data_IF_232493960917
#
_entry.id   IF_232493960917
#
_cell.length_a   1.000
_cell.length_b   1.000
_cell.length_c   1.000
_cell.angle_alpha   90.00
_cell.angle_beta   90.00
_cell.angle_gamma   90.00
#
_symmetry.space_group_name_H-M   'P 1'
#
loop_
_entity.id
_entity.type
_entity.pdbx_description
1 polymer ?
#
# COMPACT_ATOMS: atom_id res chain seq x y z
N UNK A 1 -22.59 -6.30 5.31
CA UNK A 1 -21.57 -5.69 4.42
C UNK A 1 -21.81 -4.41 4.70
N UNK A 2 -20.81 -3.30 5.36
CA UNK A 2 -21.14 -1.76 5.28
C UNK A 2 -21.48 -1.10 4.20
N UNK A 3 -22.92 -0.57 4.47
CA UNK A 3 -23.60 0.62 3.91
C UNK A 3 -22.76 1.35 2.70
N UNK A 4 -21.09 1.75 3.00
CA UNK A 4 -20.52 2.23 2.51
C UNK A 4 -19.86 1.89 1.59
N UNK A 5 -19.63 0.50 1.55
CA UNK A 5 -19.32 -0.48 0.85
C UNK A 5 -20.01 -0.73 -0.30
N UNK A 6 -21.24 -0.76 -0.20
CA UNK A 6 -22.37 -0.63 -1.15
C UNK A 6 -22.07 0.58 -2.12
N UNK A 7 -22.24 1.40 -1.48
CA UNK A 7 -22.35 2.85 -2.01
C UNK A 7 -20.88 3.16 -3.36
N UNK A 8 -19.70 2.44 -2.07
CA UNK A 8 -18.36 2.60 -3.32
C UNK A 8 -18.45 1.91 -4.20
N UNK A 9 -19.22 0.63 -4.54
CA UNK A 9 -19.63 -0.56 -5.64
C UNK A 9 -20.20 0.85 -6.77
N UNK A 10 -21.13 0.98 -6.36
CA UNK A 10 -22.27 2.22 -6.93
C UNK A 10 -21.30 3.10 -8.24
N UNK A 11 -20.52 4.12 -6.86
CA UNK A 11 -19.85 5.13 -7.51
C UNK A 11 -18.60 4.61 -8.64
N UNK A 12 -17.93 3.57 -8.87
CA UNK A 12 -17.28 2.78 -8.94
C UNK A 12 -17.77 2.35 -10.58
N UNK A 13 -18.94 1.77 -10.51
CA UNK A 13 -19.80 1.45 -11.49
C UNK A 13 -20.42 2.25 -12.54
N UNK A 14 -20.20 3.58 -11.86
CA UNK A 14 -21.15 4.68 -12.61
C UNK A 14 -19.71 5.46 -13.29
N UNK A 15 -18.47 5.54 -12.15
CA UNK A 15 -17.26 6.31 -13.35
C UNK A 15 -16.85 5.44 -14.13
N UNK A 16 -17.15 4.00 -14.45
CA UNK A 16 -16.94 3.10 -15.24
C UNK A 16 -17.75 3.50 -16.97
N UNK A 17 -18.90 3.97 -16.59
CA UNK A 17 -19.46 4.46 -17.31
C UNK A 17 -19.76 5.95 -17.80
N UNK A 18 -18.75 6.72 -17.33
CA UNK A 18 -18.05 8.01 -17.38
C UNK A 18 -18.60 8.94 -16.82
N UNK A 19 -19.72 8.61 -16.20
CA UNK A 19 -20.38 9.90 -14.69
C UNK A 19 -19.32 10.46 -13.64
N UNK A 20 -18.96 11.59 -14.29
CA UNK A 20 -18.12 12.66 -13.55
C UNK A 20 -18.10 12.76 -12.11
N UNK A 21 -20.13 13.10 -11.63
CA UNK A 21 -19.71 13.29 -10.73
C UNK A 21 -19.78 12.16 -10.01
N UNK A 22 -19.79 10.63 -10.11
CA UNK A 22 -19.78 10.03 -9.47
C UNK A 22 -17.95 9.14 -9.42
N UNK A 23 -17.30 10.24 -9.95
CA UNK A 23 -15.72 9.83 -9.80
C UNK A 23 -15.13 10.81 -9.29
N UNK A 24 -15.89 12.20 -9.12
CA UNK A 24 -15.98 13.44 -7.86
C UNK A 24 -16.10 12.57 -6.73
N UNK A 25 -16.88 11.91 -6.55
CA UNK A 25 -17.31 11.78 -5.10
C UNK A 25 -16.39 10.63 -4.75
N UNK A 26 -16.06 9.42 -5.68
CA UNK A 26 -15.39 8.35 -5.12
C UNK A 26 -13.65 9.01 -4.92
N UNK A 27 -13.49 10.19 -5.43
CA UNK A 27 -12.21 10.79 -4.88
C UNK A 27 -12.34 11.53 -3.94
N UNK A 28 -13.31 12.28 -3.85
CA UNK A 28 -13.41 12.99 -2.02
C UNK A 28 -13.26 12.02 -1.01
N UNK A 29 -13.89 10.55 -1.20
CA UNK A 29 -13.76 9.54 -0.12
C UNK A 29 -12.59 8.86 -0.06
N UNK A 30 -11.59 8.94 -1.15
CA UNK A 30 -10.53 7.72 -1.25
C UNK A 30 -9.47 8.57 -1.38
N UNK A 31 -9.18 9.80 -1.56
CA UNK A 31 -7.85 10.38 -1.65
C UNK A 31 -7.25 10.84 -0.42
N UNK A 32 -7.51 10.84 0.53
CA UNK A 32 -6.75 11.08 1.76
C UNK A 32 -5.86 9.98 2.53
N UNK A 33 -6.53 8.89 2.01
CA UNK A 33 -5.97 7.56 2.09
C UNK A 33 -4.84 7.01 1.25
N UNK A 34 -4.97 7.90 0.04
CA UNK A 34 -4.47 7.35 -0.68
C UNK A 34 -3.15 8.10 -1.14
N UNK A 35 -3.12 9.27 -0.61
CA UNK A 35 -2.42 10.20 -0.85
C UNK A 35 -1.45 9.94 0.39
N UNK A 36 -2.11 9.68 1.66
CA UNK A 36 -1.01 9.07 2.86
C UNK A 36 -0.73 7.83 2.26
N UNK A 37 -1.04 7.00 1.96
CA UNK A 37 -0.31 5.80 1.18
C UNK A 37 0.96 6.33 -0.05
N UNK A 38 0.60 6.53 -0.75
CA UNK A 38 1.57 7.38 -1.66
C UNK A 38 3.01 8.26 -0.64
N UNK A 39 2.65 9.39 0.07
CA UNK A 39 3.67 10.08 1.06
C UNK A 39 4.28 9.16 1.87
N UNK A 40 3.52 7.86 2.28
CA UNK A 40 4.40 6.55 3.53
C UNK A 40 5.35 6.04 2.33
N UNK A 41 5.13 6.07 0.89
CA UNK A 41 6.02 5.00 0.43
C UNK A 41 7.12 5.92 -0.26
N UNK A 42 6.72 6.74 -0.51
CA UNK A 42 7.95 7.89 -1.49
C UNK A 42 8.58 8.76 -0.98
N UNK A 43 8.06 9.04 0.47
CA UNK A 43 8.74 9.91 1.69
C UNK A 43 8.60 11.50 0.54
N UNK A 44 8.12 11.58 -0.15
CA UNK A 44 8.16 12.89 -1.07
C UNK A 44 6.75 13.71 -1.60
N UNK A 45 6.61 14.97 -0.65
CA UNK A 45 4.87 15.38 -1.40
C UNK A 45 4.68 15.34 -2.26
N UNK A 46 5.64 16.00 -3.68
CA UNK A 46 5.30 16.52 -4.50
C UNK A 46 5.44 15.62 -5.26
N UNK A 47 6.20 14.40 -5.29
CA UNK A 47 5.91 12.79 -6.09
C UNK A 47 4.49 12.20 -5.85
N UNK A 48 4.52 12.26 -4.47
CA UNK A 48 3.21 11.58 -3.58
C UNK A 48 2.02 12.24 -4.66
N UNK A 49 1.63 13.48 -4.92
CA UNK A 49 0.54 14.40 -5.26
C UNK A 49 0.87 13.64 -6.69
N UNK A 50 1.78 13.99 -7.80
CA UNK A 50 1.92 12.80 -9.02
C UNK A 50 1.53 12.13 -9.27
N UNK A 51 1.75 11.22 -8.45
CA UNK A 51 1.61 9.60 -8.46
C UNK A 51 0.18 9.75 -8.11
N UNK A 52 -0.65 10.39 -7.53
CA UNK A 52 -1.89 10.52 -6.60
C UNK A 52 -2.75 10.58 -8.05
N UNK A 53 -2.42 11.67 -8.67
CA UNK A 53 -2.96 12.09 -10.19
C UNK A 53 -3.34 11.20 -11.09
N UNK A 54 -1.95 10.58 -11.16
CA UNK A 54 -1.71 9.29 -12.60
C UNK A 54 -2.56 8.45 -11.80
N UNK A 55 -2.75 7.83 -10.17
CA UNK A 55 -3.73 6.57 -10.05
C UNK A 55 -5.12 7.02 -10.39
N UNK A 56 -5.71 8.30 -10.34
CA UNK A 56 -7.09 8.96 -10.56
C UNK A 56 -7.30 8.95 -11.53
N UNK A 57 -6.08 9.31 -12.84
CA UNK A 57 -6.38 8.76 -14.29
C UNK A 57 -6.21 7.60 -14.63
N UNK A 58 -5.71 6.18 -14.21
CA UNK A 58 -5.65 4.88 -14.14
C UNK A 58 -7.15 4.79 -13.51
N UNK A 59 -7.66 4.75 -12.54
CA UNK A 59 -9.01 4.55 -12.23
C UNK A 59 -9.92 5.41 -12.99
N UNK A 60 -9.88 6.52 -13.74
CA UNK A 60 -10.82 6.74 -14.66
C UNK A 60 -10.63 5.69 -15.88
N UNK A 61 -9.68 5.41 -15.92
CA UNK A 61 -9.62 4.44 -17.37
C UNK A 61 -9.74 2.78 -17.51
N UNK A 62 -9.79 2.84 -15.83
CA UNK A 62 -9.64 1.15 -15.90
C UNK A 62 -11.06 1.19 -14.92
N UNK A 63 -11.90 1.68 -14.42
CA UNK A 63 -13.20 1.68 -13.68
C UNK A 63 -13.96 0.33 -14.06
N UNK A 64 -13.55 -0.25 -15.37
CA UNK A 64 -14.59 -1.15 -15.55
C UNK A 64 -13.91 -2.80 -15.10
N UNK A 65 -13.07 -2.09 -15.08
CA UNK A 65 -12.20 -3.60 -15.01
C UNK A 65 -12.14 -4.36 -13.75
N UNK A 66 -12.70 -3.72 -12.61
CA UNK A 66 -13.20 -3.88 -11.13
C UNK A 66 -13.89 -4.82 -11.07
N UNK A 67 -13.89 -6.04 -10.29
CA UNK A 67 -15.05 -6.61 -10.14
C UNK A 67 -15.47 -6.90 -8.53
N UNK A 68 -16.64 -6.87 -8.12
CA UNK A 68 -16.75 -6.75 -6.45
C UNK A 68 -16.73 -7.93 -5.71
N UNK A 69 -16.33 -9.21 -6.58
CA UNK A 69 -16.33 -10.67 -5.72
C UNK A 69 -14.76 -10.43 -5.95
N UNK A 70 -13.82 -9.65 -6.12
CA UNK A 70 -12.59 -9.71 -5.78
C UNK A 70 -11.97 -8.52 -4.76
N UNK A 71 -13.29 -8.39 -4.17
CA UNK A 71 -12.47 -7.15 -3.06
C UNK A 71 -13.11 -5.59 -2.96
N UNK A 72 -12.94 -5.12 -2.43
CA UNK A 72 -13.41 -3.58 -1.89
C UNK A 72 -12.57 -2.34 -3.33
N UNK A 73 -13.84 -1.82 -3.78
CA UNK A 73 -13.32 -0.98 -4.90
C UNK A 73 -11.83 0.11 -4.31
N UNK A 74 -11.83 0.24 -2.91
CA UNK A 74 -10.39 0.84 -2.07
C UNK A 74 -9.32 -0.18 -2.07
N UNK A 75 -9.67 -1.62 -1.77
CA UNK A 75 -8.35 -2.01 -2.03
C UNK A 75 -7.89 -2.63 -3.17
N UNK A 76 -8.94 -2.44 -4.17
CA UNK A 76 -8.43 -2.57 -5.70
C UNK A 76 -7.58 -1.06 -5.92
N UNK A 77 -8.35 0.10 -5.58
CA UNK A 77 -7.54 1.75 -6.07
C UNK A 77 -6.56 1.96 -5.10
N UNK A 78 -6.01 0.61 -3.43
CA UNK A 78 -4.38 0.75 -2.78
C UNK A 78 -3.58 0.20 -3.65
N UNK A 79 -4.15 -1.35 -4.46
CA UNK A 79 -3.23 -2.00 -5.11
C UNK A 79 -2.93 -1.24 -6.63
N UNK A 80 -3.52 -0.58 -7.37
CA UNK A 80 -2.96 0.44 -8.10
C UNK A 80 -2.37 1.35 -7.57
N UNK A 81 -2.36 1.83 -6.50
CA UNK A 81 -1.41 2.91 -5.97
C UNK A 81 -0.22 2.47 -5.44
N UNK A 82 -0.42 1.55 -4.79
CA UNK A 82 0.78 0.61 -4.51
C UNK A 82 1.75 0.42 -6.13
N UNK A 83 1.15 -0.10 -6.81
CA UNK A 83 1.86 -0.33 -7.99
C UNK A 83 2.74 0.80 -8.57
N UNK A 84 2.12 2.07 -8.65
CA UNK A 84 2.62 3.35 -9.11
C UNK A 84 3.71 3.68 -8.50
N UNK A 85 3.70 3.55 -7.23
CA UNK A 85 4.35 4.01 -6.18
C UNK A 85 6.14 3.13 -6.14
N UNK A 86 5.56 1.95 -6.18
CA UNK A 86 6.60 0.67 -6.43
C UNK A 86 7.26 1.37 -7.77
N UNK A 87 6.69 1.46 -9.17
CA UNK A 87 7.18 2.15 -10.23
C UNK A 87 8.40 3.62 -10.47
N UNK A 88 8.06 4.22 -9.31
CA UNK A 88 8.47 5.50 -9.04
C UNK A 88 10.31 4.93 -8.12
N UNK A 89 9.24 4.57 -7.57
CA UNK A 89 10.72 3.82 -6.29
C UNK A 89 11.50 2.79 -7.03
N UNK A 90 11.38 1.83 -7.86
CA UNK A 90 12.16 1.40 -8.88
C UNK A 90 13.17 2.01 -9.81
N UNK A 91 12.28 3.20 -10.67
CA UNK A 91 13.06 4.30 -11.20
C UNK A 91 14.22 4.65 -10.51
N UNK A 92 14.14 5.35 -9.27
CA UNK A 92 15.02 5.69 -8.56
C UNK A 92 16.34 5.12 -7.99
N UNK A 93 15.76 3.89 -8.11
CA UNK A 93 17.20 2.30 -8.03
C UNK A 93 17.89 2.46 -8.81
N UNK A 94 17.58 2.27 -10.07
CA UNK A 94 18.48 2.38 -11.11
C UNK A 94 19.63 3.29 -10.99
N UNK A 95 19.43 4.10 -9.89
CA UNK A 95 20.85 5.37 -9.62
C UNK A 95 20.91 4.95 -8.26
N UNK A 96 20.43 4.25 -7.75
CA UNK A 96 21.57 4.13 -6.02
C UNK A 96 21.64 2.65 -5.15
N UNK A 97 22.75 2.58 -4.27
CA UNK A 97 23.07 1.51 -3.84
C UNK A 97 22.78 0.98 -2.66
N UNK A 98 22.06 -0.39 -2.82
CA UNK A 98 21.43 -1.13 -1.86
C UNK A 98 21.64 -0.47 -0.35
N UNK A 99 23.17 0.19 0.30
CA UNK A 99 23.37 0.36 1.60
C UNK A 99 22.19 1.67 2.07
N UNK A 100 21.88 2.77 0.86
CA UNK A 100 21.26 3.88 1.53
C UNK A 100 19.52 2.93 1.72
N UNK A 101 19.50 1.60 1.22
CA UNK A 101 18.33 1.01 1.92
C UNK A 101 18.49 1.06 3.50
N UNK A 102 19.72 0.58 4.01
CA UNK A 102 19.36 -0.19 5.22
C UNK A 102 19.40 1.01 6.06
N UNK A 103 19.84 2.25 5.99
CA UNK A 103 19.94 3.40 6.67
C UNK A 103 18.24 3.89 6.71
N UNK A 104 18.00 3.79 5.67
CA UNK A 104 16.14 4.52 5.38
C UNK A 104 15.26 3.47 5.73
N UNK A 105 15.76 2.01 6.35
CA UNK A 105 15.03 1.33 6.83
C UNK A 105 15.12 1.28 8.58
N UNK A 106 16.16 1.94 8.99
CA UNK A 106 16.69 2.33 10.28
C UNK A 106 15.86 3.84 10.46
N UNK A 107 15.76 4.48 9.74
CA UNK A 107 15.18 5.88 10.20
C UNK A 107 13.44 5.62 10.03
N UNK A 108 12.91 4.53 8.99
CA UNK A 108 11.32 4.44 9.17
C UNK A 108 10.97 3.88 10.21
N UNK A 109 11.89 2.47 10.72
CA UNK A 109 11.26 2.09 12.11
C UNK A 109 11.36 3.03 13.59
N UNK A 110 11.35 3.97 12.69
CA UNK A 110 11.03 5.32 14.19
C UNK A 110 10.33 6.11 14.36
N UNK A 111 9.57 6.40 13.12
CA UNK A 111 7.98 7.41 13.50
C UNK A 111 6.95 7.20 13.51
N UNK A 112 6.39 6.71 14.75
CA UNK A 112 4.47 6.75 14.55
C UNK A 112 3.99 8.25 14.60
N UNK A 113 4.44 8.84 13.16
CA UNK A 113 4.04 10.29 13.29
C UNK A 113 2.54 10.77 12.29
N UNK A 114 1.40 10.95 13.06
CA UNK A 114 0.17 10.72 12.92
C UNK A 114 -1.22 9.62 13.45
N UNK A 115 -0.59 9.12 14.68
CA UNK A 115 -1.37 8.40 14.95
C UNK A 115 -2.87 9.37 14.97
N UNK A 116 -3.32 10.64 15.07
CA UNK A 116 -4.29 10.98 15.66
C UNK A 116 -5.42 11.35 15.01
N UNK A 117 -5.78 10.59 13.74
CA UNK A 117 -6.97 10.22 12.77
C UNK A 117 -6.80 9.11 12.31
N UNK A 118 -6.21 7.87 13.01
CA UNK A 118 -6.11 6.57 12.29
C UNK A 118 -7.57 5.84 12.64
N UNK A 119 -8.53 5.69 11.35
CA UNK A 119 -9.35 4.74 11.75
C UNK A 119 -9.26 3.09 12.59
N UNK A 120 -10.03 2.73 12.99
CA UNK A 120 -10.37 1.59 13.90
C UNK A 120 -9.28 0.39 12.88
N UNK A 121 -9.47 0.45 11.48
CA UNK A 121 -8.81 -0.70 11.05
C UNK A 121 -7.67 -0.55 10.54
N UNK A 122 -7.03 1.45 10.88
CA UNK A 122 -5.47 1.43 10.92
C UNK A 122 -5.15 0.91 12.35
N UNK A 123 -5.34 1.10 13.38
CA UNK A 123 -5.05 0.92 15.02
C UNK A 123 -5.15 -0.50 14.83
N UNK A 124 -5.67 -1.49 14.49
CA UNK A 124 -5.83 -2.77 14.55
C UNK A 124 -4.69 -3.31 13.31
N UNK A 125 -4.18 -2.86 12.63
CA UNK A 125 -3.26 -2.83 11.22
C UNK A 125 -1.74 -2.66 11.92
N UNK A 126 -1.95 -1.63 12.91
CA UNK A 126 -1.12 -1.36 13.35
C UNK A 126 -0.50 -2.15 14.67
N UNK A 127 -1.33 -2.41 15.49
CA UNK A 127 -1.18 -3.41 16.46
C UNK A 127 -0.98 -4.94 15.98
N UNK A 128 -1.22 -5.07 14.94
CA UNK A 128 -0.97 -6.40 14.24
C UNK A 128 0.46 -6.35 13.54
N UNK A 129 0.99 -5.44 13.37
CA UNK A 129 2.52 -5.20 12.86
C UNK A 129 3.09 -5.09 13.77
N UNK A 130 2.42 -4.62 15.22
CA UNK A 130 3.87 -4.63 16.49
C UNK A 130 3.80 -5.82 17.03
N UNK A 131 3.11 -6.75 16.94
CA UNK A 131 3.15 -8.22 17.61
C UNK A 131 3.52 -9.06 16.50
N UNK A 132 4.20 -8.77 15.30
CA UNK A 132 5.21 -9.01 14.91
C UNK A 132 6.60 -9.76 15.23
N UNK A 133 6.96 -10.66 14.69
CA UNK A 133 8.98 -10.81 15.05
C UNK A 133 9.49 -9.75 14.39
N UNK A 134 10.31 -9.51 14.46
CA UNK A 134 11.37 -8.19 13.84
C UNK A 134 11.71 -8.72 12.48
N UNK A 135 11.98 -9.79 11.83
CA UNK A 135 11.98 -10.45 10.88
C UNK A 135 11.15 -10.03 10.04
N UNK A 136 9.62 -11.09 10.60
CA UNK A 136 8.57 -10.72 9.45
C UNK A 136 8.16 -9.51 9.16
N UNK A 137 8.62 -8.75 10.31
CA UNK A 137 7.67 -7.20 10.14
C UNK A 137 8.82 -7.06 9.20
N UNK A 138 10.07 -6.58 8.91
CA UNK A 138 11.06 -6.18 8.49
C UNK A 138 10.90 -6.62 6.48
N UNK A 139 10.45 -8.05 6.51
CA UNK A 139 10.46 -8.55 5.33
C UNK A 139 8.93 -8.11 4.81
N UNK A 140 8.12 -8.39 5.68
CA UNK A 140 6.86 -7.15 5.05
C UNK A 140 6.57 -6.02 4.75
N UNK A 141 7.62 -4.94 5.39
CA UNK A 141 7.81 -3.56 4.99
C UNK A 141 8.46 -3.74 3.73
N UNK A 142 9.36 -4.43 3.63
CA UNK A 142 10.54 -4.57 2.37
C UNK A 142 9.69 -4.47 1.30
N UNK A 143 8.86 -6.04 1.60
CA UNK A 143 8.05 -6.40 0.12
C UNK A 143 7.05 -5.72 0.05
N UNK A 144 6.42 -4.70 1.01
CA UNK A 144 5.29 -3.68 0.70
C UNK A 144 5.52 -2.30 0.34
N UNK A 145 5.85 -1.92 1.62
CA UNK A 145 6.16 -0.60 1.25
C UNK A 145 7.71 0.11 0.26
N UNK A 146 8.43 -0.71 0.21
CA UNK A 146 9.61 -0.82 -0.73
C UNK A 146 9.27 -1.59 -2.15
N UNK A 147 8.98 -2.35 -2.04
CA UNK A 147 8.75 -3.39 -3.73
C UNK A 147 9.94 -4.31 -3.81
N UNK A 148 10.95 -4.37 -2.55
CA UNK A 148 11.52 -5.23 -2.99
C UNK A 148 11.28 -6.46 -3.81
N UNK A 149 11.74 -7.30 -4.27
CA UNK A 149 11.95 -8.73 -4.76
C UNK A 149 12.79 -9.72 -3.84
N UNK A 150 12.04 -10.73 -3.78
CA UNK A 150 12.24 -11.91 -3.13
C UNK A 150 14.33 -12.07 -3.03
N UNK A 151 14.58 -11.53 -4.41
CA UNK A 151 16.17 -11.66 -4.24
C UNK A 151 16.74 -10.42 -4.26
N UNK A 152 15.89 -9.27 -3.68
CA UNK A 152 16.52 -8.02 -3.73
C UNK A 152 16.80 -7.81 -2.00
N UNK A 153 15.59 -8.44 -1.22
CA UNK A 153 15.37 -8.74 -0.30
C UNK A 153 15.86 -9.62 0.44
N UNK A 154 16.49 -11.19 0.36
CA UNK A 154 17.59 -12.08 0.83
C UNK A 154 18.76 -11.06 0.52
N UNK A 155 19.20 -10.35 0.04
CA UNK A 155 20.48 -9.84 -0.25
C UNK A 155 20.62 -8.83 0.67
N UNK A 156 19.70 -7.51 0.93
CA UNK A 156 19.42 -6.58 1.78
C UNK A 156 19.54 -6.99 3.44
N UNK A 157 19.09 -8.43 3.09
CA UNK A 157 18.94 -8.67 4.70
C UNK A 157 19.94 -9.76 5.43
N UNK A 158 21.04 -10.17 4.57
CA UNK A 158 22.33 -11.06 4.52
C UNK A 158 21.62 -12.33 4.34
N UNK A 159 20.16 -12.80 3.98
CA UNK A 159 19.55 -13.65 4.27
C UNK A 159 19.18 -14.99 3.32
N UNK A 160 19.31 -16.17 3.18
CA UNK A 160 18.78 -17.06 2.28
C UNK A 160 17.41 -16.87 1.77
N UNK A 161 17.25 -16.96 -0.15
CA UNK A 161 15.76 -16.52 -0.34
C UNK A 161 15.19 -17.72 0.44
N UNK A 162 15.08 -18.64 0.61
CA UNK A 162 14.30 -19.17 0.90
C UNK A 162 13.63 -19.24 2.18
N UNK A 163 14.70 -18.63 3.45
CA UNK A 163 13.96 -18.03 4.56
C UNK A 163 12.93 -16.89 4.24
N UNK A 164 13.61 -15.96 3.31
CA UNK A 164 12.94 -14.67 3.30
C UNK A 164 11.27 -15.03 3.10
N UNK A 165 10.90 -16.10 1.85
CA UNK A 165 10.07 -16.32 1.18
C UNK A 165 9.16 -17.28 2.21
N UNK A 166 9.88 -17.51 3.21
CA UNK A 166 9.05 -18.23 4.34
C UNK A 166 8.40 -17.06 5.24
N UNK A 167 9.73 -16.08 5.42
CA UNK A 167 9.42 -15.09 6.65
C UNK A 167 8.01 -13.92 6.77
N UNK A 168 8.38 -13.87 4.67
CA UNK A 168 7.09 -13.12 4.32
C UNK A 168 5.58 -13.69 4.47
N UNK A 169 5.77 -15.14 4.05
CA UNK A 169 4.15 -15.81 4.02
C UNK A 169 3.69 -15.97 5.24
N UNK A 170 4.95 -16.26 6.53
CA UNK A 170 4.19 -16.22 7.74
C UNK A 170 3.96 -15.34 8.68
N UNK A 171 4.60 -14.17 7.76
CA UNK A 171 3.79 -12.65 8.52
C UNK A 171 3.07 -12.30 7.88
N UNK A 172 2.40 -12.74 6.90
CA UNK A 172 1.26 -12.57 6.17
C UNK A 172 0.03 -13.19 6.72
N UNK A 173 0.80 -14.64 6.76
CA UNK A 173 -0.60 -15.53 7.60
C UNK A 173 -0.93 -15.28 8.95
N UNK A 174 0.13 -14.68 9.89
CA UNK A 174 -0.14 -13.99 11.25
C UNK A 174 -0.89 -12.60 10.79
N UNK A 175 -0.83 -11.63 10.09
CA UNK A 175 -1.50 -10.63 9.71
C UNK A 175 -3.00 -11.02 9.41
N UNK A 176 -3.21 -11.73 8.72
CA UNK A 176 -4.80 -12.21 8.52
C UNK A 176 -5.17 -12.92 9.85
N UNK A 177 -4.71 -13.28 10.79
CA UNK A 177 -5.38 -14.25 12.26
C UNK A 177 -5.32 -13.21 12.70
N UNK A 178 -4.60 -11.91 12.50
CA UNK A 178 -4.27 -11.20 13.66
C UNK A 178 -5.82 -10.26 13.61
N UNK A 179 -6.04 -9.77 11.80
CA UNK A 179 -7.08 -8.82 11.88
C UNK A 179 -8.71 -9.62 11.77
N UNK A 180 -8.46 -10.54 11.54
CA UNK A 180 -9.64 -11.39 12.09
C UNK A 180 -10.58 -11.65 12.91
N UNK A 181 -8.96 -11.43 13.81
CA UNK A 181 -10.18 -10.98 15.79
C UNK A 181 -10.52 -10.13 16.01
#
# INVERSE_FOLDING_TARGET
MSEKFSDMVQLMAQTSRGDLASFERLYSATSPRLYGLCLRMLGNQHEAQDVLQEIYIKVWHHAGEYHPERGSPLTWMVSISRYACMDVLRQRRGHQDVDDLKNQLRSAAMEPQQAALASADEKSLDRCLRELSDEHRASIQLAYFYGLTHDQMARTLGRPLGTVKSWVRRGLDFMRQCLER
#
